data_IF_396897911916
#
_entry.id   IF_396897911916
#
_cell.length_a   1.000
_cell.length_b   1.000
_cell.length_c   1.000
_cell.angle_alpha   90.00
_cell.angle_beta   90.00
_cell.angle_gamma   90.00
#
_symmetry.space_group_name_H-M   'P 1'
#
loop_
_entity.id
_entity.type
_entity.pdbx_description
1 polymer ?
#
# COMPACT_ATOMS: atom_id res chain seq x y z
N UNK A 1 -19.88 -10.78 -3.33
CA UNK A 1 -19.48 -11.29 -2.35
C UNK A 1 -18.14 -10.45 -1.73
N UNK A 2 -17.70 -9.50 -0.76
CA UNK A 2 -17.04 -8.87 -0.25
C UNK A 2 -15.22 -10.26 -0.30
N UNK A 3 -14.45 -9.78 -0.47
CA UNK A 3 -13.08 -10.60 -0.50
C UNK A 3 -12.12 -10.36 0.33
N UNK A 4 -11.65 -10.96 1.18
CA UNK A 4 -10.30 -10.97 2.74
C UNK A 4 -9.38 -10.34 1.94
N UNK A 5 -9.16 -8.98 2.05
CA UNK A 5 -7.51 -8.50 1.35
C UNK A 5 -6.64 -9.36 2.36
N UNK A 6 -6.52 -9.86 3.30
CA UNK A 6 -5.51 -10.27 4.14
C UNK A 6 -6.09 -11.35 5.06
N UNK A 7 -5.29 -12.52 5.59
CA UNK A 7 -5.38 -13.34 6.68
C UNK A 7 -4.44 -12.44 7.51
N UNK A 8 -4.78 -12.67 9.32
CA UNK A 8 -3.71 -12.19 9.76
C UNK A 8 -3.98 -13.11 11.33
N UNK A 9 -3.36 -12.75 12.58
CA UNK A 9 -3.54 -13.01 13.41
C UNK A 9 -3.56 -11.95 14.67
N UNK A 10 -4.74 -11.88 15.63
CA UNK A 10 -4.72 -11.16 16.85
C UNK A 10 -4.31 -11.84 18.05
N UNK A 11 -3.11 -11.27 18.52
CA UNK A 11 -2.71 -11.80 19.47
C UNK A 11 -2.72 -10.85 20.95
N UNK A 12 -2.92 -11.04 21.90
CA UNK A 12 -2.70 -11.04 23.70
C UNK A 12 -2.63 -12.26 24.65
N UNK A 13 -1.01 -11.24 25.24
CA UNK A 13 -0.44 -12.39 25.97
C UNK A 13 0.10 -13.79 24.98
N UNK A 14 -0.38 -14.72 25.55
CA UNK A 14 -0.20 -16.27 25.21
C UNK A 14 -1.16 -16.74 24.59
N UNK A 15 -2.68 -15.71 24.04
CA UNK A 15 -2.96 -16.37 22.84
C UNK A 15 -3.78 -15.90 21.64
N UNK A 16 -3.35 -16.69 20.34
CA UNK A 16 -3.18 -16.38 19.02
C UNK A 16 -4.73 -16.42 18.58
N UNK A 17 -5.52 -15.57 17.79
CA UNK A 17 -6.60 -16.03 16.92
C UNK A 17 -6.29 -15.42 15.31
N UNK A 18 -6.37 -16.33 14.95
CA UNK A 18 -6.44 -16.17 13.17
C UNK A 18 -7.54 -15.40 12.56
N UNK A 19 -7.63 -14.12 12.69
CA UNK A 19 -8.31 -12.90 11.60
C UNK A 19 -8.37 -12.96 10.25
N UNK A 20 -9.40 -12.34 9.11
CA UNK A 20 -9.31 -11.82 8.03
C UNK A 20 -9.72 -10.51 7.77
N UNK A 21 -8.93 -10.31 7.35
CA UNK A 21 -9.11 -8.36 7.36
C UNK A 21 -10.09 -8.05 5.67
N UNK A 22 -11.17 -7.59 6.32
CA UNK A 22 -12.34 -7.49 5.21
C UNK A 22 -12.34 -5.75 4.76
N UNK A 23 -12.38 -5.70 3.73
CA UNK A 23 -13.00 -4.08 3.72
C UNK A 23 -14.40 -3.27 4.05
N UNK A 24 -13.95 -2.25 4.73
CA UNK A 24 -15.90 -1.69 5.02
C UNK A 24 -16.23 -1.03 4.18
N UNK A 25 -15.97 -0.83 3.25
CA UNK A 25 -15.71 0.28 2.23
C UNK A 25 -16.05 -0.47 0.69
N UNK A 26 -17.01 -0.57 -0.35
CA UNK A 26 -16.50 -0.79 -1.72
C UNK A 26 -16.48 0.62 -2.72
N UNK A 27 -15.44 0.41 -3.15
CA UNK A 27 -15.26 1.61 -4.26
C UNK A 27 -15.78 1.54 -5.54
N UNK A 28 -17.06 1.73 -5.89
CA UNK A 28 -17.88 2.12 -6.63
C UNK A 28 -17.30 3.19 -8.10
N UNK A 29 -16.30 3.01 -8.37
CA UNK A 29 -15.57 4.00 -9.13
C UNK A 29 -16.04 3.34 -10.90
N UNK A 30 -16.09 4.40 -11.68
CA UNK A 30 -16.49 3.71 -12.97
C UNK A 30 -14.84 4.44 -13.10
N UNK A 31 -14.81 3.31 -14.08
CA UNK A 31 -13.54 3.33 -15.00
C UNK A 31 -13.76 3.86 -16.23
N UNK A 32 -12.99 4.92 -16.59
CA UNK A 32 -12.88 4.71 -17.79
C UNK A 32 -11.32 4.65 -18.93
N UNK A 33 -11.39 4.58 -19.95
CA UNK A 33 -10.50 3.88 -20.94
C UNK A 33 -9.99 5.25 -21.63
N UNK A 34 -8.78 5.29 -21.60
CA UNK A 34 -7.95 6.81 -22.10
C UNK A 34 -8.11 6.84 -23.77
N UNK A 35 -8.93 7.13 -24.71
CA UNK A 35 -8.84 7.73 -25.54
C UNK A 35 -8.16 8.94 -26.36
N UNK A 36 -8.10 8.74 -27.03
CA UNK A 36 -7.50 9.84 -28.58
C UNK A 36 -9.08 10.55 -28.26
N UNK A 37 -8.81 12.07 -27.94
CA UNK A 37 -10.26 13.24 -28.05
C UNK A 37 -11.25 13.47 -29.45
N UNK A 38 -10.28 13.29 -30.39
CA UNK A 38 -10.84 13.79 -31.77
C UNK A 38 -11.37 12.27 -32.30
N UNK A 39 -10.73 11.13 -31.86
CA UNK A 39 -11.48 10.00 -33.11
C UNK A 39 -11.66 8.96 -31.98
N UNK A 40 -11.26 9.43 -30.33
CA UNK A 40 -11.82 8.14 -29.38
C UNK A 40 -11.58 6.82 -30.13
N UNK A 41 -10.07 7.06 -30.40
CA UNK A 41 -9.24 5.57 -31.01
C UNK A 41 -8.95 5.16 -29.15
N UNK A 42 -7.87 4.10 -29.07
CA UNK A 42 -7.18 3.50 -27.84
C UNK A 42 -5.67 4.30 -27.98
N UNK A 43 -5.73 4.91 -26.74
CA UNK A 43 -4.72 5.54 -26.82
C UNK A 43 -3.26 4.09 -25.98
N UNK A 44 -2.44 3.91 -26.45
CA UNK A 44 -1.32 3.39 -25.79
C UNK A 44 -0.29 4.06 -25.23
N UNK A 45 0.25 3.58 -24.30
CA UNK A 45 1.19 4.49 -22.84
C UNK A 45 2.53 3.13 -23.43
N UNK A 46 3.90 4.22 -23.38
CA UNK A 46 4.81 4.08 -23.81
C UNK A 46 5.65 4.21 -22.62
N UNK A 47 6.67 3.49 -22.38
CA UNK A 47 7.22 4.23 -20.90
C UNK A 47 8.53 4.51 -21.91
N UNK A 48 9.26 5.60 -21.56
CA UNK A 48 10.51 6.11 -22.47
C UNK A 48 11.57 6.22 -21.37
N UNK A 49 12.59 6.13 -21.63
CA UNK A 49 13.56 6.72 -20.82
C UNK A 49 15.19 7.99 -21.59
N UNK A 50 14.84 8.91 -20.98
CA UNK A 50 15.41 10.25 -21.30
C UNK A 50 16.79 10.32 -21.45
N UNK A 51 17.18 9.65 -20.40
CA UNK A 51 18.74 9.25 -21.18
C UNK A 51 19.18 8.55 -22.28
N UNK A 52 18.44 7.80 -22.25
CA UNK A 52 19.04 6.57 -23.37
C UNK A 52 18.28 6.80 -24.84
N UNK A 53 17.01 7.65 -24.43
CA UNK A 53 16.41 8.34 -25.83
C UNK A 53 15.97 7.21 -26.36
N UNK A 54 15.09 6.10 -25.50
CA UNK A 54 14.62 4.97 -26.24
C UNK A 54 13.05 4.93 -25.14
N UNK A 55 12.45 3.75 -25.77
CA UNK A 55 11.56 2.60 -25.37
C UNK A 55 12.26 1.96 -23.98
N UNK A 56 11.67 1.45 -23.02
CA UNK A 56 11.89 0.67 -21.70
C UNK A 56 10.90 -0.03 -21.25
N UNK A 57 11.05 -1.63 -21.60
CA UNK A 57 10.16 -2.44 -20.79
C UNK A 57 9.64 -2.30 -19.43
N UNK A 58 8.88 -2.77 -19.14
CA UNK A 58 8.06 -2.53 -17.48
C UNK A 58 9.39 -3.48 -16.62
N UNK A 59 10.03 -4.34 -17.06
CA UNK A 59 11.19 -5.19 -16.20
C UNK A 59 12.31 -3.89 -16.45
N UNK A 60 12.79 -3.17 -16.90
CA UNK A 60 13.71 -2.34 -16.26
C UNK A 60 13.54 -0.87 -15.89
N UNK A 61 12.56 -0.79 -15.42
CA UNK A 61 11.78 0.09 -14.73
C UNK A 61 11.98 -0.65 -13.12
N UNK A 62 13.24 -0.06 -12.26
CA UNK A 62 13.22 0.43 -10.77
C UNK A 62 12.19 1.50 -10.27
N UNK A 63 12.74 1.14 -8.91
CA UNK A 63 11.90 2.68 -7.57
C UNK A 63 13.71 3.10 -7.56
N UNK A 64 13.48 4.41 -7.58
CA UNK A 64 14.52 5.02 -6.99
C UNK A 64 14.63 6.05 -5.77
N UNK A 65 15.06 6.25 -4.58
CA UNK A 65 14.84 6.88 -3.33
C UNK A 65 16.14 8.27 -3.43
N UNK A 66 16.00 9.22 -3.64
CA UNK A 66 16.90 10.58 -3.39
C UNK A 66 17.16 10.59 -2.26
N UNK A 67 18.28 10.31 -1.42
CA UNK A 67 18.53 10.47 -0.44
C UNK A 67 19.18 11.81 0.29
N UNK A 68 19.90 12.63 -1.03
CA UNK A 68 20.70 13.41 -1.20
C UNK A 68 20.50 14.51 -2.95
N UNK A 69 21.00 15.77 -2.91
CA UNK A 69 20.81 16.17 -3.68
C UNK A 69 21.35 15.16 -4.77
N UNK A 70 21.40 15.32 -5.76
CA UNK A 70 21.81 14.50 -6.99
C UNK A 70 21.93 13.21 -6.52
N UNK A 71 21.80 12.41 -5.44
CA UNK A 71 21.87 10.96 -5.24
C UNK A 71 20.98 10.55 -5.38
N UNK A 72 20.30 9.41 -6.25
CA UNK A 72 19.83 8.27 -6.44
C UNK A 72 20.42 6.91 -5.79
N UNK A 73 19.66 5.78 -4.96
CA UNK A 73 19.53 4.63 -5.17
C UNK A 73 18.39 3.78 -5.24
N UNK A 74 18.78 3.03 -6.27
CA UNK A 74 17.63 1.98 -6.36
C UNK A 74 17.37 1.27 -5.26
N UNK A 75 15.87 1.09 -5.25
CA UNK A 75 15.45 0.22 -3.99
C UNK A 75 14.28 -1.03 -5.14
N UNK A 76 14.83 -1.93 -3.92
CA UNK A 76 14.20 -3.15 -4.83
C UNK A 76 13.11 -3.46 -3.71
N UNK A 77 12.20 -4.50 -4.09
CA UNK A 77 11.02 -4.92 -3.36
C UNK A 77 11.81 -6.40 -2.66
N UNK A 78 12.51 -6.62 -3.26
CA UNK A 78 13.63 -7.91 -1.95
C UNK A 78 14.38 -7.15 -0.85
N UNK A 79 14.59 -6.04 -1.07
CA UNK A 79 15.01 -5.22 -0.44
C UNK A 79 14.36 -5.00 0.89
N UNK A 80 12.58 -4.60 0.06
CA UNK A 80 12.06 -3.77 1.16
C UNK A 80 11.66 -4.63 2.35
N UNK A 81 11.33 -6.40 1.32
CA UNK A 81 10.87 -7.25 2.18
C UNK A 81 11.63 -7.39 3.38
N UNK A 82 12.84 -7.43 3.08
CA UNK A 82 14.11 -7.68 4.21
C UNK A 82 13.80 -7.14 5.76
N UNK A 83 13.38 -5.81 4.95
CA UNK A 83 13.12 -4.91 6.76
C UNK A 83 12.01 -5.47 7.42
N UNK A 84 12.91 -5.73 8.69
CA UNK A 84 11.81 -6.20 10.33
C UNK A 84 11.02 -5.29 9.95
N UNK A 85 9.54 -5.08 9.22
CA UNK A 85 8.26 -4.88 9.83
C UNK A 85 7.56 -5.41 11.47
N UNK A 86 7.97 -4.65 11.90
CA UNK A 86 7.97 -5.73 13.65
C UNK A 86 6.35 -5.88 13.67
N UNK A 87 5.21 -5.24 13.01
CA UNK A 87 3.96 -5.39 13.08
C UNK A 87 3.32 -6.12 11.78
N UNK A 88 3.86 -6.53 10.39
CA UNK A 88 3.73 -6.80 9.10
C UNK A 88 2.23 -7.89 9.42
N UNK A 89 2.29 -8.78 10.25
CA UNK A 89 0.99 -9.85 10.26
C UNK A 89 0.43 -10.02 11.52
N UNK A 90 0.64 -9.41 12.89
CA UNK A 90 0.06 -9.72 13.87
C UNK A 90 -0.33 -8.47 14.40
N UNK A 91 -1.81 -8.39 15.14
CA UNK A 91 -2.05 -7.38 15.81
C UNK A 91 -2.05 -7.63 16.91
N UNK A 92 -1.52 -7.19 17.73
CA UNK A 92 -1.44 -6.85 19.00
C UNK A 92 -2.57 -6.76 19.93
N UNK A 93 -2.84 -6.62 20.74
CA UNK A 93 -3.86 -5.66 21.84
C UNK A 93 -3.29 -5.42 23.22
N UNK A 94 -3.23 -4.03 23.31
CA UNK A 94 -2.33 -3.55 24.31
C UNK A 94 -3.24 -3.09 25.35
N UNK A 95 -4.58 -3.19 25.43
CA UNK A 95 -5.08 -2.79 26.67
C UNK A 95 -7.13 -3.37 25.75
N UNK A 96 -7.66 -3.11 26.70
CA UNK A 96 -9.23 -3.22 26.46
C UNK A 96 -10.08 -1.66 27.46
N UNK A 97 -9.97 -1.18 26.67
CA UNK A 97 -10.75 0.24 27.60
C UNK A 97 -12.30 0.27 27.58
N UNK A 98 -13.24 0.97 28.20
CA UNK A 98 -14.37 1.25 28.49
C UNK A 98 -14.86 2.19 27.01
N UNK A 99 -15.82 1.85 26.68
CA UNK A 99 -16.22 1.93 25.40
C UNK A 99 -16.90 4.17 25.57
N UNK A 100 -16.93 4.12 26.79
CA UNK A 100 -17.30 5.84 27.14
C UNK A 100 -15.78 6.38 27.55
N UNK A 101 -14.62 5.83 27.40
CA UNK A 101 -13.79 6.74 27.91
C UNK A 101 -12.66 7.59 27.08
N UNK A 102 -12.44 8.59 27.56
CA UNK A 102 -11.64 9.64 27.14
C UNK A 102 -10.61 9.29 25.82
N UNK A 103 -10.31 8.38 26.02
CA UNK A 103 -9.36 7.52 25.15
C UNK A 103 -9.90 7.65 23.80
N UNK A 104 -11.10 7.46 23.32
CA UNK A 104 -11.40 7.81 21.98
C UNK A 104 -11.29 9.04 21.64
N UNK A 105 -11.01 10.06 22.27
CA UNK A 105 -10.19 11.31 21.63
C UNK A 105 -9.19 11.18 21.29
N UNK A 106 -8.43 10.50 22.11
CA UNK A 106 -6.20 9.98 21.54
C UNK A 106 -6.54 9.36 20.30
N UNK A 107 -7.51 8.27 20.10
CA UNK A 107 -7.44 7.74 18.77
C UNK A 107 -7.47 8.37 17.70
N UNK A 108 -8.24 9.56 17.29
CA UNK A 108 -7.94 10.26 16.43
C UNK A 108 -7.49 11.29 16.11
N UNK A 109 -5.69 11.11 16.66
CA UNK A 109 -4.54 11.49 17.02
C UNK A 109 -3.54 10.94 16.21
N UNK A 110 -3.45 9.18 15.84
CA UNK A 110 -2.72 8.05 15.31
C UNK A 110 -2.76 8.63 13.91
N UNK A 111 -1.45 8.86 13.55
CA UNK A 111 -0.69 8.84 12.43
C UNK A 111 -1.53 8.14 11.07
N UNK A 112 -2.67 7.19 10.73
CA UNK A 112 -3.47 6.66 10.57
C UNK A 112 -4.49 6.69 10.04
N UNK A 113 -4.91 8.43 9.88
CA UNK A 113 -6.30 9.03 10.07
C UNK A 113 -5.86 9.78 9.05
#
# INVERSE_FOLDING_TARGET
>A
MPRPLRSGAISFGLVSIPVRLMSATEDRSVRFHRVHAEDLGRVRVRKFCEAEVREVSAAEIGKGFEVSKDTLVEVTDEELERIPLPTAKAIEVVAFVPAASPADSALSRLPWN
#
